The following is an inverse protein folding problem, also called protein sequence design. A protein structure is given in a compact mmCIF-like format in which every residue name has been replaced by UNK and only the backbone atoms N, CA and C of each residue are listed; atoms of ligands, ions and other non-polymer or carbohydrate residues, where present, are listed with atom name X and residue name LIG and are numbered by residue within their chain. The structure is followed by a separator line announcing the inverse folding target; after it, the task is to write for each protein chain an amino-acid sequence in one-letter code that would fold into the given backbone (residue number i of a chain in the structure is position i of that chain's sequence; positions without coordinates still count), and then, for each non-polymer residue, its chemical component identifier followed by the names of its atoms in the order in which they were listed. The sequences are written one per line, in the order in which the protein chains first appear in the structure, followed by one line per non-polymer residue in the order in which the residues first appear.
data_IF_574568502558
#
_entry.id   IF_574568502558
#
_cell.length_a   1.000
_cell.length_b   1.000
_cell.length_c   1.000
_cell.angle_alpha   90.00
_cell.angle_beta   90.00
_cell.angle_gamma   90.00
#
_symmetry.space_group_name_H-M   'P 1'
#
loop_
_entity.id
_entity.type
_entity.pdbx_description
1 polymer ?
#
# COMPACT_ATOMS: atom_id res chain seq x y z
N UNK A 1 12.24 6.66 -9.12
CA UNK A 1 10.94 5.99 -9.36
C UNK A 1 10.21 7.46 -10.18
N UNK A 2 9.81 7.62 -10.69
CA UNK A 2 9.13 8.34 -11.72
C UNK A 2 7.70 9.05 -11.19
N UNK A 3 7.79 10.23 -11.11
CA UNK A 3 6.93 10.72 -10.54
C UNK A 3 5.94 11.63 -11.37
N UNK A 4 6.29 11.15 -12.49
CA UNK A 4 5.06 11.51 -13.38
C UNK A 4 3.93 10.65 -14.06
N UNK A 5 4.58 9.59 -13.42
CA UNK A 5 3.64 8.79 -13.59
C UNK A 5 2.48 8.98 -12.59
N UNK A 6 1.10 8.05 -12.35
CA UNK A 6 0.66 8.68 -11.32
C UNK A 6 0.71 7.49 -10.10
N UNK A 7 -0.04 7.92 -8.89
CA UNK A 7 -0.24 6.84 -7.91
C UNK A 7 -1.59 6.83 -7.76
N UNK A 8 -2.29 5.33 -8.12
CA UNK A 8 -2.97 5.34 -8.74
C UNK A 8 -3.88 4.53 -7.23
N UNK A 9 -4.98 5.07 -7.10
CA UNK A 9 -5.92 4.57 -6.04
C UNK A 9 -6.35 2.80 -6.47
N UNK A 10 -6.03 2.25 -5.93
CA UNK A 10 -6.84 0.69 -6.31
C UNK A 10 -7.43 -0.08 -4.86
N UNK A 11 -8.05 -1.04 -5.43
CA UNK A 11 -8.30 -1.81 -4.20
C UNK A 11 -7.29 -3.39 -4.28
N UNK A 12 -6.56 -4.38 -3.19
CA UNK A 12 -6.19 -5.20 -3.37
C UNK A 12 -6.36 -6.11 -4.18
N UNK A 13 -7.70 -6.11 -4.77
CA UNK A 13 -8.52 -7.37 -5.58
C UNK A 13 -7.85 -7.14 -7.21
N UNK A 14 -8.12 -5.39 -6.95
CA UNK A 14 -7.69 -5.36 -8.52
C UNK A 14 -5.80 -4.72 -8.81
N UNK A 15 -5.37 -5.16 -7.96
CA UNK A 15 -3.90 -5.28 -7.63
C UNK A 15 -2.96 -6.98 -8.54
N UNK A 16 -4.02 -7.72 -7.84
CA UNK A 16 -4.00 -8.83 -8.76
C UNK A 16 -4.10 -9.09 -10.48
N UNK A 17 -4.26 -8.14 -10.68
CA UNK A 17 -4.80 -7.74 -12.47
C UNK A 17 -3.58 -6.58 -12.82
N UNK A 18 -2.69 -6.24 -12.37
CA UNK A 18 -2.06 -5.39 -12.72
C UNK A 18 -0.73 -6.26 -13.36
N UNK A 19 0.20 -5.75 -14.61
CA UNK A 19 1.41 -6.66 -15.47
C UNK A 19 2.38 -5.54 -15.33
N UNK A 20 3.49 -5.73 -15.16
CA UNK A 20 4.91 -5.56 -15.17
C UNK A 20 4.58 -4.74 -16.74
N UNK A 21 5.85 -3.58 -17.18
CA UNK A 21 6.09 -3.18 -17.90
C UNK A 21 7.13 -4.18 -19.28
N UNK A 22 7.45 -4.08 -20.27
CA UNK A 22 8.69 -4.36 -19.95
C UNK A 22 10.20 -3.45 -20.38
N UNK A 23 9.53 -2.15 -20.52
CA UNK A 23 10.25 -1.26 -21.17
C UNK A 23 10.72 -0.09 -19.97
N UNK A 24 9.89 0.27 -19.04
CA UNK A 24 9.84 0.88 -17.78
C UNK A 24 9.23 0.63 -16.04
N UNK A 25 10.50 0.25 -15.49
CA UNK A 25 10.37 0.06 -13.63
C UNK A 25 8.83 0.29 -13.69
N UNK A 26 7.60 0.14 -14.04
CA UNK A 26 6.28 0.48 -14.08
C UNK A 26 5.38 -0.78 -14.45
N UNK A 27 3.92 -0.78 -14.00
CA UNK A 27 3.05 -1.33 -14.26
C UNK A 27 1.94 -1.05 -14.94
N UNK A 28 1.23 -1.53 -15.44
CA UNK A 28 -0.44 -1.51 -16.17
C UNK A 28 -1.65 -1.83 -15.77
N UNK A 29 -2.36 -1.47 -15.26
CA UNK A 29 -3.68 -1.55 -14.95
C UNK A 29 -4.92 -1.40 -15.96
N UNK A 30 -5.39 -1.72 -16.85
CA UNK A 30 -6.40 -1.30 -17.55
C UNK A 30 -5.97 0.02 -18.52
N UNK A 31 -4.93 -0.12 -19.22
CA UNK A 31 -3.79 0.67 -19.51
C UNK A 31 -3.51 1.84 -19.26
N UNK A 32 -3.77 2.18 -17.85
CA UNK A 32 -3.23 2.94 -16.80
C UNK A 32 -1.72 2.25 -16.57
N UNK A 33 -0.19 3.82 -16.86
CA UNK A 33 0.82 3.61 -16.16
C UNK A 33 0.80 3.93 -14.75
N UNK A 34 1.41 3.01 -13.51
CA UNK A 34 1.45 3.27 -12.43
C UNK A 34 2.84 2.68 -11.90
N UNK A 35 3.51 3.45 -10.90
CA UNK A 35 4.53 2.97 -9.92
C UNK A 35 4.36 2.71 -8.51
N UNK A 36 3.03 3.76 -8.55
CA UNK A 36 2.89 3.74 -6.78
C UNK A 36 1.26 3.33 -6.72
N UNK A 37 1.03 2.35 -5.54
CA UNK A 37 -0.38 2.54 -5.35
C UNK A 37 -1.07 3.12 -4.58
N UNK A 38 -2.02 3.58 -4.39
CA UNK A 38 -2.69 4.46 -3.14
C UNK A 38 -3.76 3.38 -2.70
N UNK A 39 -3.61 2.89 -1.45
CA UNK A 39 -4.64 2.08 -0.73
C UNK A 39 -5.15 2.75 0.49
N UNK A 40 -6.24 2.09 0.92
CA UNK A 40 -6.62 2.77 2.20
C UNK A 40 -7.91 1.49 2.74
N UNK A 41 -7.71 0.98 4.32
CA UNK A 41 -7.79 -0.21 4.68
C UNK A 41 -7.41 0.01 6.41
N UNK A 42 -8.05 -1.13 6.71
CA UNK A 42 -7.39 -1.41 8.22
C UNK A 42 -6.14 -2.29 8.43
N UNK A 43 -5.93 -1.95 9.54
CA UNK A 43 -4.61 -2.60 9.68
C UNK A 43 -5.01 -4.12 10.83
N UNK A 44 -4.78 -5.31 10.00
CA UNK A 44 -5.54 -6.18 10.72
C UNK A 44 -4.38 -7.46 11.09
N UNK A 45 -2.99 -6.61 10.93
CA UNK A 45 -1.93 -7.19 11.78
C UNK A 45 -0.70 -6.46 11.85
N UNK A 46 0.07 -6.75 12.78
CA UNK A 46 0.85 -5.85 12.76
C UNK A 46 2.36 -6.63 13.85
N UNK A 47 3.29 -6.68 12.63
CA UNK A 47 4.53 -7.48 13.30
C UNK A 47 5.10 -7.06 14.83
N UNK A 48 5.57 -7.94 15.46
CA UNK A 48 6.16 -7.40 16.97
C UNK A 48 7.59 -6.51 16.51
N UNK A 49 7.91 -6.73 15.66
CA UNK A 49 9.10 -5.69 15.09
C UNK A 49 8.48 -4.79 14.04
N UNK A 50 7.34 -4.33 14.26
CA UNK A 50 6.59 -3.15 13.43
C UNK A 50 7.10 -3.03 11.69
N UNK A 51 7.80 -3.99 11.08
CA UNK A 51 8.24 -4.00 10.14
C UNK A 51 7.27 -3.96 8.74
N UNK A 52 6.11 -5.04 9.13
CA UNK A 52 5.61 -5.90 8.36
C UNK A 52 4.10 -5.41 8.88
N UNK A 53 2.96 -5.19 8.48
CA UNK A 53 1.57 -4.98 8.63
C UNK A 53 0.85 -5.49 7.29
N UNK A 54 -0.69 -6.02 8.07
CA UNK A 54 -1.46 -6.40 6.99
C UNK A 54 -2.35 -5.35 6.63
N UNK A 55 -2.62 -5.03 5.80
CA UNK A 55 -3.47 -4.12 5.29
C UNK A 55 -5.26 -4.75 4.56
N UNK A 56 -6.36 -4.73 5.33
CA UNK A 56 -7.50 -5.11 4.85
C UNK A 56 -8.28 -3.84 4.26
N UNK A 57 -8.61 -4.16 3.25
CA UNK A 57 -9.89 -2.79 2.25
C UNK A 57 -10.76 -3.64 2.14
N UNK A 58 -11.52 -4.66 2.83
CA UNK A 58 -12.70 -5.14 2.43
C UNK A 58 -12.98 -6.35 0.76
N UNK A 59 -11.43 -5.99 0.42
CA UNK A 59 -11.53 -6.82 -1.02
C UNK A 59 -10.32 -7.90 -1.00
N UNK A 60 -9.63 -7.43 -0.03
CA UNK A 60 -8.06 -8.53 0.26
C UNK A 60 -7.68 -8.07 1.01
N UNK A 61 -5.97 -8.79 1.19
CA UNK A 61 -4.72 -7.92 2.18
C UNK A 61 -4.02 -7.75 1.33
N UNK A 62 -3.35 -6.72 1.90
CA UNK A 62 -1.79 -6.47 1.46
C UNK A 62 -1.00 -6.12 2.40
N UNK A 63 0.14 -6.58 2.07
CA UNK A 63 1.31 -6.52 3.23
C UNK A 63 1.97 -4.65 2.50
N UNK A 64 2.34 -4.49 3.87
CA UNK A 64 3.06 -2.86 3.96
C UNK A 64 4.36 -3.01 4.35
N UNK A 65 5.58 -3.26 4.06
CA UNK A 65 6.29 -2.85 3.64
C UNK A 65 6.95 -1.98 4.22
N UNK A 66 7.57 -1.19 5.65
CA UNK A 66 7.72 -0.05 5.91
C UNK A 66 9.45 0.26 6.32
N UNK A 67 9.80 1.21 6.08
CA UNK A 67 11.22 1.86 5.57
C UNK A 67 11.17 1.97 7.43
N UNK A 68 12.81 2.34 7.95
CA UNK A 68 13.09 2.49 9.51
C UNK A 68 12.11 3.62 10.08
N UNK A 69 12.41 4.57 9.18
CA UNK A 69 11.41 6.01 9.67
C UNK A 69 9.74 5.67 10.14
N UNK A 70 9.22 4.97 9.81
CA UNK A 70 7.76 4.20 9.96
C UNK A 70 8.07 3.15 11.08
N UNK A 71 8.49 2.18 11.32
CA UNK A 71 8.74 1.96 12.23
C UNK A 71 8.73 2.19 13.73
N UNK A 72 8.96 3.46 14.24
CA UNK A 72 9.34 3.73 15.63
C UNK A 72 7.89 4.01 15.44
N UNK A 73 6.86 4.35 14.78
CA UNK A 73 5.54 4.60 14.88
C UNK A 73 4.32 3.51 15.66
N UNK A 74 3.69 3.94 16.68
CA UNK A 74 2.93 3.06 17.38
C UNK A 74 1.76 2.51 16.26
N UNK A 75 2.28 1.39 15.41
CA UNK A 75 1.55 0.83 14.42
C UNK A 75 0.55 -0.25 16.01
N UNK A 76 -0.99 -0.07 15.24
CA UNK A 76 -1.91 -1.07 16.46
C UNK A 76 -2.72 -1.35 15.61
N UNK A 77 -3.11 -2.83 15.48
CA UNK A 77 -4.92 -3.68 14.91
C UNK A 77 -5.57 -2.97 15.02
N UNK A 78 -6.34 -2.58 14.10
CA UNK A 78 -7.64 -1.62 14.11
C UNK A 78 -7.47 -0.35 13.48
N UNK A 79 -6.47 -0.13 13.39
CA UNK A 79 -5.95 1.33 12.90
C UNK A 79 -6.27 1.33 11.49
N UNK A 80 -7.35 2.55 11.00
CA UNK A 80 -7.43 2.85 9.40
C UNK A 80 -6.31 3.56 8.99
N UNK A 81 -6.12 3.31 7.80
CA UNK A 81 -5.51 3.90 7.23
C UNK A 81 -5.22 4.44 5.97
N UNK A 82 -4.54 5.37 5.26
CA UNK A 82 -4.34 5.26 4.44
C UNK A 82 -2.86 5.67 3.73
N UNK A 83 -2.35 4.67 2.81
CA UNK A 83 -1.24 4.61 2.09
C UNK A 83 -0.55 4.63 1.21
N UNK A 84 0.60 5.15 0.57
CA UNK A 84 0.90 5.27 -1.12
C UNK A 84 2.57 4.90 -0.90
N UNK A 85 2.93 4.00 -1.85
CA UNK A 85 4.25 2.86 -2.07
C UNK A 85 4.15 2.41 -3.30
N UNK A 86 5.57 1.86 -3.33
CA UNK A 86 6.09 1.46 -4.61
C UNK A 86 4.72 -0.03 -4.64
N UNK A 87 4.20 -0.70 -5.65
CA UNK A 87 3.35 -1.87 -5.97
C UNK A 87 5.11 -2.80 -6.12
N UNK A 88 4.47 -3.87 -5.76
CA UNK A 88 5.42 -5.10 -6.17
C UNK A 88 4.91 -6.39 -6.74
N UNK A 89 4.73 -7.05 -7.49
CA UNK A 89 4.10 -7.95 -7.83
C UNK A 89 4.90 -9.47 -7.31
N UNK A 90 4.12 -10.16 -6.44
CA UNK A 90 4.27 -11.27 -5.81
C UNK A 90 3.45 -12.36 -6.29
N UNK A 91 3.84 -13.58 -6.77
CA UNK A 91 3.26 -14.77 -7.22
C UNK A 91 3.27 -15.71 -6.04
N UNK A 92 2.02 -15.76 -5.25
CA UNK A 92 1.65 -17.03 -4.42
C UNK A 92 0.83 -15.92 -3.50
N UNK A 93 1.59 -14.63 -3.17
CA UNK A 93 1.42 -13.92 -1.84
C UNK A 93 0.95 -13.09 -1.81
N UNK A 94 0.40 -12.35 -0.54
CA UNK A 94 -0.87 -11.22 -0.76
C UNK A 94 0.55 -9.98 -1.48
N UNK A 95 -0.26 -9.02 -2.44
CA UNK A 95 0.35 -8.12 -2.80
C UNK A 95 1.24 -7.09 -1.86
N UNK A 96 2.36 -6.22 -2.40
CA UNK A 96 2.99 -5.72 -1.58
C UNK A 96 3.59 -4.30 -2.02
N UNK A 97 2.97 -3.55 -0.70
CA UNK A 97 3.61 -1.94 -0.90
C UNK A 97 4.77 -1.86 0.18
N UNK A 98 5.53 -1.60 -0.95
CA UNK A 98 6.72 -0.14 -0.27
C UNK A 98 6.73 0.67 0.17
N UNK A 99 6.40 0.88 1.54
CA UNK A 99 5.82 2.05 1.92
C UNK A 99 6.35 3.15 1.79
N UNK A 100 5.71 4.40 1.21
CA UNK A 100 6.39 5.85 0.88
C UNK A 100 6.15 6.94 1.82
N UNK A 101 4.57 6.74 2.24
CA UNK A 101 3.72 7.97 2.60
C UNK A 101 2.90 7.08 3.75
N UNK A 102 1.91 7.61 4.66
CA UNK A 102 0.90 7.49 5.12
C UNK A 102 0.20 8.78 5.06
N UNK A 103 -0.90 8.59 5.04
CA UNK A 103 -2.16 9.50 5.16
C UNK A 103 -2.92 9.12 6.28
N UNK A 104 -3.20 10.01 7.21
CA UNK A 104 -3.58 9.98 8.52
C UNK A 104 -5.52 10.87 8.07
N UNK A 105 -6.07 10.03 8.12
CA UNK A 105 -7.61 10.93 8.61
C UNK A 105 -7.46 12.22 9.11
N UNK A 106 -7.98 13.00 9.03
CA UNK A 106 -7.06 14.43 10.42
C UNK A 106 -8.40 13.78 11.53
N UNK A 107 -7.92 14.13 12.37
CA UNK A 107 -8.84 13.73 13.91
C UNK A 107 -10.09 14.58 13.33
N UNK A 108 -10.97 14.84 13.65
CA UNK A 108 -12.04 15.81 13.54
C UNK A 108 -12.14 16.06 15.30
N UNK A 109 -11.02 16.42 16.00
CA UNK A 109 -11.54 16.71 17.07
C UNK A 109 -13.37 17.66 17.56
N UNK A 110 -13.92 16.53 17.82
CA UNK A 110 -15.03 17.14 18.35
C UNK A 110 -15.59 17.95 19.38
N UNK A 111 -15.10 19.33 19.45
CA UNK A 111 -14.97 20.30 20.57
C UNK A 111 -16.16 20.04 21.78
#
# INVERSE_FOLDING_TARGET
MDYSLAALKLLCSQLKHARETPSQSALTLGGILFQRAWLQGILVYVSPDGDRLLLDDATGVAELHLSADFRLRPWNNGMYVLVVGAYVIRTGEPPMIKVRRFCFPVSIEEE
#
